data_IF_072109709481
#
_entry.id   IF_072109709481
#
_cell.length_a   1.000
_cell.length_b   1.000
_cell.length_c   1.000
_cell.angle_alpha   90.00
_cell.angle_beta   90.00
_cell.angle_gamma   90.00
#
_symmetry.space_group_name_H-M   'P 1'
#
loop_
_entity.id
_entity.type
_entity.pdbx_description
1 polymer ?
#
# COMPACT_ATOMS: atom_id res chain seq x y z
N UNK A 1 -12.63 -8.44 7.52
CA UNK A 1 -11.36 -9.26 8.06
C UNK A 1 -11.03 -7.88 8.89
N UNK A 2 -11.00 -6.46 8.64
CA UNK A 2 -10.60 -6.09 9.38
C UNK A 2 -11.89 -5.34 10.37
N UNK A 3 -12.76 -5.52 10.09
CA UNK A 3 -14.29 -5.60 10.61
C UNK A 3 -14.34 -6.42 11.79
N UNK A 4 -13.62 -7.57 11.65
CA UNK A 4 -14.10 -8.92 12.67
C UNK A 4 -12.82 -8.72 13.78
N UNK A 5 -11.59 -8.01 13.23
CA UNK A 5 -10.55 -7.68 14.49
C UNK A 5 -9.81 -6.68 13.96
N UNK A 6 -9.75 -5.54 14.17
CA UNK A 6 -9.50 -4.12 14.23
C UNK A 6 -7.88 -4.26 14.82
N UNK A 7 -7.77 -5.28 15.31
CA UNK A 7 -6.29 -5.35 15.94
C UNK A 7 -5.57 -5.82 15.01
N UNK A 8 -6.14 -6.05 13.75
CA UNK A 8 -5.05 -6.85 12.70
C UNK A 8 -4.14 -5.93 12.34
N UNK A 9 -4.56 -4.41 12.46
CA UNK A 9 -4.35 -3.11 11.62
C UNK A 9 -2.83 -2.93 12.27
N UNK A 10 -2.38 -3.33 13.66
CA UNK A 10 -1.53 -3.11 13.98
C UNK A 10 -0.82 -4.12 14.37
N UNK A 11 -0.71 -5.32 13.48
CA UNK A 11 0.65 -6.68 13.03
C UNK A 11 1.34 -6.31 12.07
N UNK A 12 2.19 -6.59 12.24
CA UNK A 12 3.20 -6.32 11.34
C UNK A 12 3.67 -7.81 10.95
N UNK A 13 4.52 -7.97 9.75
CA UNK A 13 4.91 -8.85 9.10
C UNK A 13 6.54 -8.89 9.37
N UNK A 14 7.31 -10.16 9.43
CA UNK A 14 8.73 -9.93 9.82
C UNK A 14 10.08 -9.02 9.23
N UNK A 15 9.10 -7.89 8.33
CA UNK A 15 10.12 -7.18 7.90
C UNK A 15 9.07 -5.85 8.70
N UNK A 16 8.62 -5.86 9.22
CA UNK A 16 7.70 -4.81 10.29
C UNK A 16 6.88 -3.76 9.23
N UNK A 17 6.57 -4.60 7.98
CA UNK A 17 5.13 -3.93 7.20
C UNK A 17 3.76 -4.46 7.93
N UNK A 18 3.45 -3.43 8.29
CA UNK A 18 1.68 -3.60 8.19
C UNK A 18 1.28 -3.69 7.17
N UNK A 19 0.03 -4.17 7.50
CA UNK A 19 -1.61 -4.83 6.29
C UNK A 19 -1.75 -3.75 5.49
N UNK A 20 -1.24 -2.36 5.49
CA UNK A 20 -1.92 -1.04 4.90
C UNK A 20 -0.16 -1.11 3.78
N UNK A 21 0.82 -1.58 4.35
CA UNK A 21 2.14 -1.08 3.26
C UNK A 21 1.95 -2.53 2.11
N UNK A 22 1.59 -3.59 2.52
CA UNK A 22 1.58 -4.99 2.00
C UNK A 22 0.42 -4.62 0.82
N UNK A 23 -0.73 -3.98 1.38
CA UNK A 23 -1.48 -3.93 0.52
C UNK A 23 -1.47 -2.90 -0.61
N UNK A 24 -0.51 -1.48 -0.29
CA UNK A 24 0.20 -0.85 -1.22
C UNK A 24 1.16 -1.59 -2.20
N UNK A 25 1.71 -2.80 -1.27
CA UNK A 25 2.74 -3.10 -2.08
C UNK A 25 2.36 -3.99 -3.40
N UNK A 26 1.30 -4.46 -3.22
CA UNK A 26 0.65 -5.49 -3.96
C UNK A 26 -0.51 -5.02 -4.62
N UNK A 27 -0.47 -3.59 -4.90
CA UNK A 27 -2.04 -3.17 -5.53
C UNK A 27 -3.21 -3.69 -5.48
N UNK A 28 -3.49 -4.02 -4.28
CA UNK A 28 -4.74 -4.84 -4.02
C UNK A 28 -5.49 -4.16 -3.59
N UNK A 29 -6.52 -3.33 -4.15
CA UNK A 29 -7.38 -2.53 -4.60
C UNK A 29 -8.84 -2.91 -3.53
N UNK A 30 -8.70 -4.21 -3.22
CA UNK A 30 -9.56 -4.68 -2.32
C UNK A 30 -9.44 -4.59 -0.90
N UNK A 31 -8.62 -4.76 -0.51
CA UNK A 31 -8.26 -4.72 1.11
C UNK A 31 -7.48 -3.20 1.29
N UNK A 32 -7.08 -2.49 0.46
CA UNK A 32 -6.51 -1.07 0.46
C UNK A 32 -7.95 -0.43 0.89
N UNK A 33 -8.96 -0.38 0.37
CA UNK A 33 -10.89 0.18 0.46
C UNK A 33 -10.90 -0.59 1.86
N UNK A 34 -11.02 -1.28 1.95
CA UNK A 34 -11.10 -2.04 3.58
C UNK A 34 -10.55 -1.57 4.60
N UNK A 35 -9.34 -1.05 4.58
CA UNK A 35 -8.43 -0.34 5.55
C UNK A 35 -8.90 1.22 5.37
N UNK A 36 -9.09 2.12 4.07
CA UNK A 36 -8.68 2.83 3.81
C UNK A 36 -10.14 3.81 4.70
N UNK A 37 -11.00 3.02 4.94
CA UNK A 37 -12.73 3.07 5.31
C UNK A 37 -12.22 3.18 7.41
N UNK A 38 -11.13 2.96 7.58
CA UNK A 38 -10.73 2.82 8.98
C UNK A 38 -10.38 3.94 9.50
N UNK A 39 -10.44 5.13 11.08
CA UNK A 39 -10.05 6.14 11.42
C UNK A 39 -8.40 6.25 11.60
N UNK A 40 -7.83 4.64 11.71
CA UNK A 40 -6.27 4.99 12.12
C UNK A 40 -5.40 4.54 10.91
N UNK A 41 -5.83 4.66 9.67
CA UNK A 41 -5.27 4.90 8.07
C UNK A 41 -4.05 5.51 8.91
N UNK A 42 -4.54 6.57 9.10
CA UNK A 42 -3.25 7.50 9.02
C UNK A 42 -2.12 7.25 9.59
N UNK A 43 -2.36 6.75 11.20
CA UNK A 43 -0.98 6.32 11.33
C UNK A 43 -0.60 4.39 11.18
N UNK A 44 -1.25 4.06 10.39
CA UNK A 44 -0.71 3.12 9.49
C UNK A 44 -0.41 3.21 8.92
N UNK A 45 -0.76 4.59 8.39
CA UNK A 45 0.17 5.00 7.02
C UNK A 45 1.48 5.78 7.17
N UNK A 46 1.68 6.29 8.20
CA UNK A 46 3.13 6.99 8.41
C UNK A 46 4.28 5.77 9.32
N UNK A 47 3.93 4.75 8.86
CA UNK A 47 4.90 3.16 9.48
C UNK A 47 5.67 3.12 7.96
N UNK A 48 7.29 3.10 8.62
CA UNK A 48 8.14 2.59 7.92
C UNK A 48 8.48 1.38 8.37
N UNK A 49 9.06 0.76 7.33
CA UNK A 49 9.80 -0.81 7.55
C UNK A 49 11.12 -0.22 8.27
N UNK A 50 11.23 -1.33 9.35
CA UNK A 50 12.48 -1.04 10.10
C UNK A 50 14.12 -1.12 9.01
N UNK A 51 13.78 -2.09 8.22
CA UNK A 51 15.25 -2.45 7.28
C UNK A 51 15.58 -1.22 6.70
N UNK A 52 14.90 -0.67 5.76
CA UNK A 52 15.06 -0.32 5.02
C UNK A 52 14.38 1.30 4.89
N UNK A 53 13.28 1.97 6.03
CA UNK A 53 12.89 3.32 6.37
C UNK A 53 11.71 3.20 5.14
N UNK A 54 11.24 2.44 4.76
CA UNK A 54 10.36 2.39 3.00
C UNK A 54 9.03 3.23 3.85
N UNK A 55 8.73 4.40 3.51
CA UNK A 55 7.14 4.69 3.39
C UNK A 55 6.28 3.95 2.71
N UNK A 56 5.45 4.39 2.99
CA UNK A 56 3.79 3.93 1.55
C UNK A 56 4.31 4.44 0.13
N UNK A 57 4.61 5.42 0.11
CA UNK A 57 5.20 6.06 -1.50
C UNK A 57 6.42 5.38 -2.02
N UNK A 58 6.88 4.64 -1.06
CA UNK A 58 8.30 3.89 -1.51
C UNK A 58 7.82 2.12 -1.79
N UNK A 59 6.54 1.65 -0.70
CA UNK A 59 5.59 0.34 -1.67
C UNK A 59 5.29 1.19 -2.88
N UNK A 60 4.46 2.12 -2.95
CA UNK A 60 3.48 2.41 -4.25
C UNK A 60 4.56 2.63 -5.71
N UNK A 61 6.26 2.80 -5.08
CA UNK A 61 7.03 3.28 -6.65
C UNK A 61 7.90 1.36 -6.86
N UNK A 62 7.88 0.77 -5.67
CA UNK A 62 8.45 -0.83 -5.82
C UNK A 62 7.98 -1.40 -6.96
N UNK A 63 8.73 -2.76 -7.32
CA UNK A 63 8.12 -3.24 -8.57
C UNK A 63 7.07 -3.86 -8.07
N UNK A 64 6.37 -4.58 -8.65
CA UNK A 64 4.73 -4.93 -8.19
C UNK A 64 4.99 -5.96 -8.39
N UNK A 65 4.87 -7.65 -7.39
CA UNK A 65 4.89 -8.76 -7.49
C UNK A 65 3.87 -8.96 -9.20
N UNK A 66 4.68 -10.14 -10.09
CA UNK A 66 4.17 -10.36 -11.13
C UNK A 66 2.36 -10.69 -11.21
N UNK A 67 1.80 -11.37 -9.97
CA UNK A 67 0.80 -11.99 -10.06
C UNK A 67 -0.45 -10.73 -10.13
N UNK A 68 -0.30 -9.36 -9.64
CA UNK A 68 -1.26 -8.27 -9.86
C UNK A 68 -1.06 -7.55 -11.31
N UNK A 69 -0.09 -7.77 -11.64
CA UNK A 69 0.05 -7.03 -13.27
C UNK A 69 -0.20 -7.89 -14.62
N UNK A 70 -0.14 -9.31 -14.54
CA UNK A 70 -0.39 -10.23 -15.55
C UNK A 70 -1.44 -10.47 -15.76
N UNK A 71 -2.70 -9.76 -15.60
CA UNK A 71 -4.14 -9.70 -15.57
C UNK A 71 -4.12 -8.72 -16.02
N UNK A 72 -3.54 -7.66 -16.82
CA UNK A 72 -3.01 -6.61 -17.74
C UNK A 72 -2.98 -6.46 -18.49
N UNK A 73 -3.79 -6.36 -20.21
CA UNK A 73 -3.08 -6.77 -20.99
C UNK A 73 -2.14 -5.49 -21.88
N UNK A 74 -0.70 -5.93 -21.93
CA UNK A 74 0.19 -5.15 -22.71
C UNK A 74 0.80 -3.74 -21.21
N UNK A 75 2.08 -3.63 -21.97
CA UNK A 75 2.93 -3.51 -20.89
C UNK A 75 2.53 -1.62 -20.89
N UNK A 76 1.75 -0.96 -21.60
CA UNK A 76 1.49 0.56 -21.53
C UNK A 76 0.21 0.47 -20.37
N UNK A 77 -0.58 -0.72 -20.85
CA UNK A 77 -2.25 -0.43 -19.38
C UNK A 77 -1.16 -1.13 -18.48
N UNK A 78 -0.36 -2.06 -17.77
CA UNK A 78 0.22 -1.98 -16.67
C UNK A 78 0.64 -0.80 -16.44
N UNK A 79 2.06 0.25 -16.99
CA UNK A 79 2.40 1.26 -16.85
C UNK A 79 1.15 2.13 -15.87
N UNK A 80 0.09 2.57 -17.01
CA UNK A 80 -0.97 3.40 -16.31
C UNK A 80 -1.36 3.07 -15.49
N UNK A 81 -1.83 1.70 -14.86
CA UNK A 81 -2.39 1.16 -13.79
C UNK A 81 -1.31 1.86 -12.50
N UNK A 82 0.12 1.10 -12.44
CA UNK A 82 1.06 1.59 -11.65
C UNK A 82 1.25 3.07 -11.45
N UNK A 83 0.82 3.88 -12.12
CA UNK A 83 0.86 5.38 -12.18
C UNK A 83 -0.53 5.62 -11.46
N UNK A 84 -1.20 5.57 -11.87
CA UNK A 84 -2.91 5.78 -10.86
C UNK A 84 -2.85 5.31 -9.58
N UNK A 85 -1.73 4.44 -9.21
CA UNK A 85 -1.47 3.58 -7.80
C UNK A 85 -1.10 4.41 -7.38
N UNK A 86 0.33 5.18 -7.92
CA UNK A 86 1.49 5.33 -7.39
C UNK A 86 0.63 7.03 -6.91
N UNK A 87 -0.02 7.91 -7.88
CA UNK A 87 -1.06 9.15 -7.80
C UNK A 87 -2.18 8.99 -6.65
N UNK A 88 -2.55 8.20 -6.44
CA UNK A 88 -3.25 8.03 -5.00
C UNK A 88 -2.73 7.69 -3.70
N UNK A 89 -1.68 6.88 -3.70
CA UNK A 89 -1.43 7.42 -2.52
C UNK A 89 -0.54 8.74 -2.06
N UNK A 90 0.00 9.15 -3.17
CA UNK A 90 0.91 10.51 -3.08
C UNK A 90 -0.14 11.62 -2.39
N UNK A 91 -1.24 11.63 -3.29
CA UNK A 91 -2.47 12.25 -2.53
C UNK A 91 -3.64 12.15 -1.73
N UNK A 92 -3.36 11.35 -1.02
CA UNK A 92 -4.35 10.46 -0.21
C UNK A 92 -3.23 10.90 1.33
N UNK A 93 -2.30 10.63 1.61
CA UNK A 93 -1.40 11.12 2.56
C UNK A 93 -0.21 12.30 1.89
N UNK A 94 -0.59 12.97 2.96
CA UNK A 94 0.36 14.43 3.11
C UNK A 94 1.85 13.45 3.38
N UNK A 95 2.72 12.88 2.53
CA UNK A 95 3.88 13.21 2.86
C UNK A 95 4.90 14.28 2.55
N UNK A 96 5.44 15.03 3.61
CA UNK A 96 5.89 15.96 3.28
C UNK A 96 7.76 15.18 2.92
N UNK A 97 7.32 15.98 1.18
CA UNK A 97 8.92 15.39 0.73
C UNK A 97 9.58 16.25 1.28
N UNK A 98 10.76 15.57 1.84
CA UNK A 98 12.41 16.36 2.08
C UNK A 98 13.03 16.49 0.57
#
# INVERSE_FOLDING_TARGET
MVKADPQLVWSNDEKSKNIFSVAVQYRDAKIFSHIYGLDIKIASADTRDDFYDNNLLHMAGMLAPSTSLNDIAGAALQMQRELQWFKVISLTFNFTVF
#
